data_IF_825399119746
#
_entry.id   IF_825399119746
#
_cell.length_a   1.000
_cell.length_b   1.000
_cell.length_c   1.000
_cell.angle_alpha   90.00
_cell.angle_beta   90.00
_cell.angle_gamma   90.00
#
_symmetry.space_group_name_H-M   'P 1'
#
loop_
_entity.id
_entity.type
_entity.pdbx_description
1 polymer ?
#
# COMPACT_ATOMS: atom_id res chain seq x y z
N UNK A 1 0.56 19.83 -29.28
CA UNK A 1 1.09 20.60 -28.36
C UNK A 1 0.05 21.61 -27.97
N UNK A 2 -0.15 21.98 -26.73
CA UNK A 2 -1.13 22.81 -26.18
C UNK A 2 -0.83 24.62 -26.18
N UNK A 3 -1.74 24.86 -27.53
CA UNK A 3 -1.33 26.54 -27.66
C UNK A 3 0.43 26.97 -28.18
N UNK A 4 0.21 25.79 -29.71
CA UNK A 4 1.59 26.37 -29.82
C UNK A 4 1.50 27.79 -30.49
N UNK A 5 0.23 28.53 -31.02
CA UNK A 5 0.50 29.70 -31.67
C UNK A 5 0.70 30.74 -30.64
N UNK A 6 1.41 30.76 -29.84
CA UNK A 6 1.95 31.61 -28.34
C UNK A 6 3.54 31.47 -28.92
N UNK A 7 4.20 30.62 -29.71
CA UNK A 7 5.32 30.19 -29.45
C UNK A 7 5.38 30.92 -31.34
N UNK A 8 4.97 31.38 -31.91
CA UNK A 8 4.80 31.76 -33.02
C UNK A 8 4.79 33.52 -33.35
N UNK A 9 6.54 33.92 -33.77
CA UNK A 9 6.82 35.07 -33.80
C UNK A 9 5.56 36.14 -34.29
N UNK A 10 5.69 36.90 -33.71
CA UNK A 10 4.12 38.33 -34.27
C UNK A 10 4.44 37.74 -35.97
N UNK A 11 5.51 38.50 -35.77
CA UNK A 11 5.64 38.72 -37.42
C UNK A 11 5.29 37.77 -39.13
N UNK A 12 5.18 36.64 -38.05
CA UNK A 12 4.73 35.16 -39.09
C UNK A 12 3.28 34.85 -38.15
N UNK A 13 2.73 35.20 -37.50
CA UNK A 13 0.69 35.04 -36.59
C UNK A 13 0.18 34.87 -37.74
N UNK A 14 -0.07 36.14 -39.24
CA UNK A 14 -0.78 35.85 -40.05
C UNK A 14 0.01 35.28 -41.43
N UNK A 15 0.86 34.68 -41.13
CA UNK A 15 0.33 34.06 -42.75
C UNK A 15 0.14 32.80 -42.67
N UNK A 16 -0.93 32.45 -43.46
CA UNK A 16 -1.59 30.97 -43.53
C UNK A 16 -0.59 29.93 -44.17
N UNK A 17 0.23 30.24 -45.07
CA UNK A 17 0.82 28.37 -45.22
C UNK A 17 2.02 28.39 -44.16
N UNK A 18 2.74 29.43 -43.20
CA UNK A 18 3.49 28.73 -42.03
C UNK A 18 2.50 27.60 -40.86
N UNK A 19 1.40 29.11 -41.02
CA UNK A 19 0.12 28.58 -39.66
C UNK A 19 0.05 26.82 -39.77
N UNK A 20 -0.32 26.93 -41.50
CA UNK A 20 -1.18 25.45 -42.03
C UNK A 20 0.22 24.34 -41.92
N UNK A 21 1.27 24.88 -41.95
CA UNK A 21 2.31 23.73 -42.20
C UNK A 21 3.07 23.55 -40.38
N UNK A 22 2.94 24.53 -39.54
CA UNK A 22 2.66 24.13 -38.39
C UNK A 22 1.43 22.98 -37.90
N UNK A 23 0.01 23.32 -37.93
CA UNK A 23 -0.91 22.83 -37.38
C UNK A 23 -0.88 21.68 -37.78
N UNK A 24 -0.31 20.98 -39.03
CA UNK A 24 0.15 19.86 -39.49
C UNK A 24 1.35 19.31 -38.45
N UNK A 25 2.09 19.37 -38.38
CA UNK A 25 3.50 19.23 -37.28
C UNK A 25 2.45 19.21 -35.95
N UNK A 26 2.05 20.37 -35.89
CA UNK A 26 1.05 19.64 -34.06
C UNK A 26 0.22 18.81 -34.08
N UNK A 27 -0.54 18.23 -34.89
CA UNK A 27 -1.30 17.22 -35.32
C UNK A 27 -0.42 15.89 -35.13
N UNK A 28 0.68 16.21 -36.34
CA UNK A 28 1.77 14.55 -36.63
C UNK A 28 2.15 14.45 -34.78
N UNK A 29 2.68 15.24 -34.16
CA UNK A 29 3.54 14.82 -33.14
C UNK A 29 2.84 15.27 -31.89
N UNK A 30 1.27 15.65 -31.48
CA UNK A 30 0.44 16.14 -30.41
C UNK A 30 1.03 14.57 -28.74
N UNK A 31 2.16 15.40 -27.95
CA UNK A 31 2.06 13.97 -26.90
C UNK A 31 0.76 14.38 -26.18
N UNK A 32 0.12 15.08 -26.27
CA UNK A 32 -1.07 15.29 -24.96
C UNK A 32 -1.67 14.10 -25.22
N UNK A 33 -2.51 13.45 -25.74
CA UNK A 33 -2.90 12.20 -25.29
C UNK A 33 -2.12 10.73 -24.74
N UNK A 34 -1.01 11.06 -24.91
CA UNK A 34 -0.24 10.18 -24.23
C UNK A 34 0.49 10.75 -23.15
N UNK A 35 0.63 11.64 -22.65
CA UNK A 35 1.12 12.56 -21.62
C UNK A 35 -0.50 12.13 -20.59
N UNK A 36 -1.93 12.59 -20.76
CA UNK A 36 -2.55 12.28 -20.25
C UNK A 36 -2.70 10.85 -20.36
N UNK A 37 -2.74 9.45 -20.61
CA UNK A 37 -2.50 8.21 -20.49
C UNK A 37 -1.12 7.89 -19.12
N UNK A 38 -0.54 8.53 -19.93
CA UNK A 38 0.63 8.50 -18.52
C UNK A 38 0.10 9.10 -17.25
N UNK A 39 -0.42 9.82 -17.27
CA UNK A 39 -0.91 10.73 -15.79
C UNK A 39 -2.10 9.67 -15.57
N UNK A 40 -2.80 9.81 -16.17
CA UNK A 40 -3.77 8.41 -15.50
C UNK A 40 -3.06 7.49 -14.91
N UNK A 41 -2.26 6.46 -15.92
CA UNK A 41 -2.00 5.24 -15.74
C UNK A 41 -0.64 5.33 -14.86
N UNK A 42 0.12 6.01 -14.29
CA UNK A 42 1.52 5.83 -13.79
C UNK A 42 1.27 6.98 -12.45
N UNK A 43 1.03 8.35 -13.02
CA UNK A 43 0.33 9.25 -11.95
C UNK A 43 -0.14 9.30 -10.87
N UNK A 44 -1.49 9.73 -11.42
CA UNK A 44 -2.94 10.15 -11.20
C UNK A 44 -2.50 8.42 -9.35
N UNK A 45 -3.25 8.33 -8.11
CA UNK A 45 -2.93 6.72 -7.23
C UNK A 45 -4.72 6.34 -7.63
N UNK A 46 -5.81 7.54 -8.18
CA UNK A 46 -6.61 5.96 -8.23
C UNK A 46 -6.98 5.74 -9.58
N UNK A 47 -5.88 6.10 -10.47
CA UNK A 47 -6.23 5.55 -11.77
C UNK A 47 -5.25 4.77 -12.33
N UNK A 48 -4.12 5.12 -11.46
CA UNK A 48 -2.49 4.46 -11.90
C UNK A 48 -3.15 2.66 -11.48
N UNK A 49 -2.29 1.79 -12.23
CA UNK A 49 -2.26 0.53 -12.72
C UNK A 49 -1.17 -0.04 -12.65
N UNK A 50 -0.84 -1.46 -12.79
CA UNK A 50 0.48 -2.01 -12.72
C UNK A 50 1.63 -1.32 -12.38
N UNK A 51 2.81 -0.59 -13.32
CA UNK A 51 3.86 -0.64 -12.89
C UNK A 51 3.44 0.84 -12.45
N UNK A 52 2.16 2.08 -12.68
CA UNK A 52 1.96 2.90 -11.59
C UNK A 52 1.89 3.07 -10.39
N UNK A 53 1.40 1.64 -9.93
CA UNK A 53 1.41 1.43 -8.30
C UNK A 53 2.85 1.19 -8.04
N UNK A 54 3.23 0.11 -9.37
CA UNK A 54 4.92 0.30 -8.67
C UNK A 54 5.92 1.02 -8.22
N UNK A 55 5.82 2.32 -9.28
CA UNK A 55 6.65 3.36 -8.64
C UNK A 55 6.11 4.25 -7.18
N UNK A 56 4.78 4.38 -7.36
CA UNK A 56 4.38 4.89 -5.77
C UNK A 56 4.71 3.67 -4.82
N UNK A 57 4.10 2.52 -5.03
CA UNK A 57 4.79 1.80 -4.10
C UNK A 57 6.40 1.71 -3.32
N UNK A 58 7.19 1.65 -4.54
CA UNK A 58 8.80 2.51 -4.21
C UNK A 58 8.81 3.80 -3.45
N UNK A 59 8.12 4.52 -3.61
CA UNK A 59 8.14 5.93 -2.93
C UNK A 59 7.72 5.86 -1.62
N UNK A 60 6.94 5.16 -1.11
CA UNK A 60 6.18 4.98 0.40
C UNK A 60 7.00 4.17 0.71
N UNK A 61 7.95 3.35 0.01
CA UNK A 61 8.79 2.35 0.57
C UNK A 61 7.71 0.84 0.57
N UNK A 62 7.24 0.71 -0.12
CA UNK A 62 5.92 -0.70 -0.26
C UNK A 62 6.25 -1.43 -1.45
N UNK A 63 6.31 -2.86 -1.12
CA UNK A 63 6.21 -4.11 -2.70
C UNK A 63 5.03 -4.47 -2.73
N UNK A 64 4.64 -4.62 -3.84
CA UNK A 64 3.60 -5.63 -4.06
C UNK A 64 3.46 -6.61 -3.80
N UNK A 65 4.43 -7.16 -4.42
CA UNK A 65 4.93 -8.89 -4.07
C UNK A 65 5.13 -9.23 -2.67
N UNK A 66 4.11 -9.82 -1.52
CA UNK A 66 4.33 -10.04 -0.68
C UNK A 66 5.09 -11.16 -0.20
N UNK A 67 5.83 -11.47 1.05
CA UNK A 67 6.36 -12.84 0.99
C UNK A 67 5.16 -13.34 2.08
N UNK A 68 4.63 -14.54 1.94
CA UNK A 68 3.46 -15.04 2.74
C UNK A 68 4.77 -16.41 3.52
N UNK A 69 4.35 -16.56 4.80
CA UNK A 69 4.85 -17.59 5.62
C UNK A 69 3.43 -18.82 5.31
N UNK A 70 3.58 -20.01 4.67
CA UNK A 70 3.08 -20.55 4.40
C UNK A 70 2.39 -21.69 5.31
N UNK A 71 3.47 -21.98 6.68
CA UNK A 71 3.45 -22.84 6.85
C UNK A 71 3.01 -22.02 9.13
N UNK A 72 1.98 -22.57 9.24
CA UNK A 72 1.38 -22.32 10.15
C UNK A 72 2.38 -23.40 11.15
N UNK A 73 3.36 -22.55 12.57
CA UNK A 73 4.14 -23.94 13.16
C UNK A 73 3.50 -23.94 14.58
N UNK A 74 3.89 -25.04 15.51
CA UNK A 74 3.81 -25.07 16.49
C UNK A 74 4.30 -23.64 17.35
N UNK A 75 3.70 -22.92 18.79
CA UNK A 75 3.93 -22.03 19.40
C UNK A 75 3.07 -22.06 20.57
N UNK A 76 3.87 -20.61 21.40
CA UNK A 76 3.06 -20.57 22.37
C UNK A 76 2.31 -19.28 22.59
N UNK A 77 1.42 -19.28 23.48
CA UNK A 77 0.47 -17.88 23.48
C UNK A 77 1.00 -16.85 23.64
N UNK A 78 2.89 -16.70 24.04
CA UNK A 78 3.08 -15.33 24.48
C UNK A 78 4.27 -15.09 22.94
N UNK A 79 3.91 -15.81 22.35
CA UNK A 79 4.62 -15.58 20.46
C UNK A 79 4.00 -14.54 20.36
N UNK A 80 4.94 -13.71 19.63
CA UNK A 80 4.22 -11.96 19.20
C UNK A 80 4.12 -12.43 17.64
N UNK A 81 3.82 -13.76 16.94
CA UNK A 81 3.62 -13.99 15.74
C UNK A 81 2.44 -14.72 15.52
N UNK A 82 1.74 -13.96 14.60
CA UNK A 82 0.19 -14.56 14.49
C UNK A 82 0.02 -15.88 13.29
N UNK A 83 1.37 -16.18 13.00
CA UNK A 83 1.55 -17.93 12.55
C UNK A 83 1.33 -19.06 13.22
N UNK A 84 1.92 -18.73 14.19
CA UNK A 84 1.85 -19.76 15.38
C UNK A 84 0.20 -20.51 16.12
N UNK A 85 0.72 -21.35 16.12
CA UNK A 85 -1.02 -22.38 16.21
C UNK A 85 -0.56 -23.41 17.55
N UNK A 86 -1.10 -23.23 18.79
CA UNK A 86 -1.05 -24.04 20.27
C UNK A 86 -0.86 -25.78 19.97
N UNK A 87 -1.23 -26.64 20.96
CA UNK A 87 -1.03 -27.91 20.64
C UNK A 87 -1.66 -28.53 19.66
N UNK A 88 -1.19 -29.67 18.99
CA UNK A 88 -2.67 -30.66 18.31
C UNK A 88 -3.09 -29.55 17.09
N UNK A 89 -2.52 -28.29 16.92
CA UNK A 89 -3.04 -27.50 15.50
C UNK A 89 -1.95 -27.58 14.39
N UNK A 90 -0.77 -27.47 14.78
CA UNK A 90 0.59 -27.52 13.48
C UNK A 90 1.64 -28.23 13.98
N UNK A 91 2.19 -28.62 12.98
CA UNK A 91 3.90 -29.28 13.17
C UNK A 91 4.75 -28.37 14.06
N UNK A 92 6.12 -28.87 14.64
CA UNK A 92 7.04 -28.16 15.09
C UNK A 92 8.09 -27.45 13.74
N UNK A 93 8.13 -26.41 13.86
CA UNK A 93 9.07 -25.84 12.86
C UNK A 93 10.21 -26.85 12.66
N UNK A 94 10.37 -27.32 10.79
CA UNK A 94 11.24 -27.88 10.19
C UNK A 94 12.33 -27.22 10.44
N UNK A 95 13.04 -26.31 10.15
CA UNK A 95 14.48 -25.76 9.96
C UNK A 95 14.11 -25.08 8.52
N UNK A 96 13.29 -25.36 7.90
CA UNK A 96 12.87 -24.62 6.70
C UNK A 96 11.19 -23.55 6.51
N UNK A 97 11.56 -22.39 6.29
CA UNK A 97 10.37 -21.84 6.16
C UNK A 97 9.65 -21.83 4.84
N UNK A 98 8.81 -22.28 4.47
CA UNK A 98 7.96 -22.02 3.00
C UNK A 98 7.35 -20.76 2.66
N UNK A 99 8.53 -20.12 2.09
CA UNK A 99 7.29 -18.75 1.82
C UNK A 99 7.04 -18.93 0.94
N UNK A 100 6.02 -18.31 0.56
CA UNK A 100 5.34 -18.25 -0.80
C UNK A 100 4.97 -16.50 -0.73
N UNK A 101 5.49 -16.79 -2.45
CA UNK A 101 5.26 -14.96 -2.78
C UNK A 101 3.61 -14.57 -3.81
N UNK A 102 3.25 -13.94 -3.07
CA UNK A 102 1.93 -13.25 -3.08
C UNK A 102 1.96 -11.82 -3.77
N UNK A 103 1.47 -11.72 -5.18
CA UNK A 103 1.18 -10.92 -5.47
C UNK A 103 -0.04 -9.78 -5.36
N UNK A 104 -0.33 -9.09 -4.86
CA UNK A 104 -0.96 -8.10 -4.41
C UNK A 104 -2.05 -7.39 -6.10
N UNK A 105 -3.59 -7.53 -5.74
CA UNK A 105 -4.10 -6.79 -7.13
C UNK A 105 -3.82 -5.62 -7.19
N UNK A 106 -4.08 -4.56 -8.07
CA UNK A 106 -4.11 -3.36 -7.80
C UNK A 106 -4.95 -2.45 -6.99
N UNK A 107 -5.94 -3.00 -6.77
CA UNK A 107 -6.92 -2.25 -5.88
C UNK A 107 -6.62 -2.52 -4.52
N UNK A 108 -5.58 -3.74 -3.85
CA UNK A 108 -5.39 -3.91 -2.26
C UNK A 108 -3.63 -3.35 -2.22
N UNK A 109 -3.31 -3.64 -3.41
CA UNK A 109 -1.58 -2.27 -3.78
C UNK A 109 -2.06 -0.92 -3.33
N UNK A 110 -3.04 -0.91 -4.20
CA UNK A 110 -3.68 0.72 -3.74
C UNK A 110 -3.81 1.34 -1.98
N UNK A 111 -4.70 0.13 -1.90
CA UNK A 111 -5.15 0.41 -0.19
C UNK A 111 -3.29 0.42 0.47
N UNK A 112 -2.47 -0.29 0.45
CA UNK A 112 -1.17 -0.36 0.97
C UNK A 112 -0.85 0.86 0.53
N UNK A 113 -0.70 1.54 -0.02
CA UNK A 113 0.20 2.40 -0.82
C UNK A 113 -0.51 3.47 0.07
N UNK A 114 -1.54 3.75 -0.06
CA UNK A 114 -2.27 5.18 0.87
C UNK A 114 -2.11 4.50 2.37
N UNK A 115 -2.50 3.84 2.91
CA UNK A 115 -1.63 3.34 4.55
C UNK A 115 -0.28 3.50 4.76
N UNK A 116 0.58 3.29 4.26
CA UNK A 116 1.86 3.83 3.98
C UNK A 116 2.56 4.90 4.02
N UNK A 117 1.59 5.72 3.31
CA UNK A 117 1.74 6.89 2.99
C UNK A 117 1.37 7.90 4.23
N UNK A 118 -0.08 7.26 4.90
CA UNK A 118 -0.22 7.98 5.81
C UNK A 118 0.38 7.66 7.01
N UNK A 119 0.83 5.79 7.58
CA UNK A 119 2.03 5.69 8.46
C UNK A 119 2.90 6.30 7.97
N UNK A 120 3.93 6.88 6.95
CA UNK A 120 5.07 8.08 6.86
C UNK A 120 4.92 9.73 7.66
N UNK A 121 3.77 9.38 7.13
CA UNK A 121 3.63 11.61 7.54
C UNK A 121 2.53 11.22 9.27
N UNK A 122 2.00 10.07 10.02
CA UNK A 122 1.63 9.86 11.06
C UNK A 122 2.04 10.74 12.15
N UNK A 123 1.05 10.71 13.20
CA UNK A 123 1.91 11.72 14.18
C UNK A 123 1.82 10.33 15.54
N UNK A 124 1.44 9.13 15.33
CA UNK A 124 1.68 8.21 16.09
C UNK A 124 0.63 8.32 17.13
N UNK A 125 -0.42 9.31 16.97
CA UNK A 125 -1.48 8.88 17.77
C UNK A 125 -2.52 7.97 17.68
N UNK A 126 -3.18 7.48 18.75
CA UNK A 126 -4.11 6.04 18.65
C UNK A 126 -5.08 6.74 17.60
N UNK A 127 -5.48 7.27 17.22
CA UNK A 127 -6.69 8.01 16.23
C UNK A 127 -5.93 8.02 15.09
N UNK A 128 -4.51 8.53 14.59
CA UNK A 128 -4.10 8.10 13.39
C UNK A 128 -3.71 6.46 13.27
N UNK A 129 -3.34 6.14 14.03
CA UNK A 129 -3.34 4.19 13.57
C UNK A 129 -4.50 3.94 13.36
N UNK A 130 -5.15 4.13 14.42
CA UNK A 130 -6.68 3.80 13.72
C UNK A 130 -7.04 4.22 12.78
N UNK A 131 -7.02 5.28 12.43
CA UNK A 131 -7.45 5.58 10.56
C UNK A 131 -7.05 4.80 9.85
N UNK A 132 -5.54 4.44 10.25
CA UNK A 132 -4.94 3.74 9.03
C UNK A 132 -5.31 2.02 9.31
N UNK A 133 -5.66 1.57 10.20
CA UNK A 133 -6.42 0.20 10.72
C UNK A 133 -7.41 0.02 9.95
N UNK A 134 -8.57 0.73 9.90
CA UNK A 134 -10.15 1.30 9.56
C UNK A 134 -9.64 1.30 7.73
N UNK A 135 -8.36 1.74 7.11
CA UNK A 135 -8.37 2.11 6.08
C UNK A 135 -8.08 0.99 5.38
N UNK A 136 -7.30 -0.32 6.16
CA UNK A 136 -6.61 -1.97 5.61
C UNK A 136 -7.68 -2.69 5.63
N UNK A 137 -8.46 -2.58 7.14
CA UNK A 137 -9.31 -3.63 7.82
C UNK A 137 -10.42 -3.73 7.80
N UNK A 138 -11.10 -2.57 7.48
CA UNK A 138 -12.59 -1.71 8.04
C UNK A 138 -13.57 -2.25 7.43
N UNK A 139 -13.35 -3.11 6.26
CA UNK A 139 -14.70 -4.08 6.03
C UNK A 139 -14.69 -5.34 6.76
N UNK A 140 -13.84 -5.84 7.66
CA UNK A 140 -13.76 -7.06 7.64
C UNK A 140 -14.19 -7.42 9.42
N UNK A 141 -14.02 -6.10 10.28
CA UNK A 141 -14.71 -6.09 11.74
C UNK A 141 -13.48 -5.00 11.75
N UNK A 142 -13.88 -5.13 13.63
CA UNK A 142 -13.03 -3.84 14.33
C UNK A 142 -11.46 -4.03 14.63
N UNK A 143 -10.73 -2.80 13.96
CA UNK A 143 -9.43 -3.32 14.11
C UNK A 143 -9.08 -1.62 15.40
N UNK A 144 -8.30 -2.04 16.35
CA UNK A 144 -7.87 -0.59 17.03
C UNK A 144 -6.28 -1.23 17.81
N UNK A 145 -6.14 0.42 17.97
CA UNK A 145 -5.01 -0.23 19.00
C UNK A 145 -4.90 0.12 20.72
N UNK A 146 -4.59 0.11 21.63
CA UNK A 146 -4.49 -0.11 22.95
C UNK A 146 -3.51 0.24 23.02
N UNK A 147 -3.28 0.84 24.26
CA UNK A 147 -2.16 1.90 24.65
C UNK A 147 -1.86 1.16 26.16
N UNK A 148 -1.60 0.33 26.71
CA UNK A 148 -1.37 -0.46 27.92
C UNK A 148 -0.64 0.67 29.05
N UNK A 149 0.44 1.69 28.69
CA UNK A 149 0.84 2.73 29.47
C UNK A 149 1.94 2.40 30.22
N UNK A 150 2.22 1.13 30.10
CA UNK A 150 3.78 0.81 30.60
C UNK A 150 4.97 0.54 29.44
N UNK A 151 4.97 1.78 28.41
CA UNK A 151 5.44 2.01 27.03
C UNK A 151 5.24 0.39 26.27
N UNK A 152 4.57 -0.35 26.17
CA UNK A 152 3.66 -1.02 24.85
C UNK A 152 2.36 -0.75 24.53
N UNK A 153 2.51 -1.02 23.32
CA UNK A 153 1.16 -0.87 22.56
C UNK A 153 0.45 -2.52 22.33
N UNK A 154 -0.90 -2.55 21.79
CA UNK A 154 -1.07 -3.60 21.42
C UNK A 154 -2.35 -3.65 20.06
N UNK A 155 -2.03 -3.98 18.69
CA UNK A 155 -3.34 -4.08 17.90
C UNK A 155 -3.83 -5.10 18.15
N UNK A 156 -5.27 -5.33 18.39
CA UNK A 156 -6.38 -5.92 18.30
C UNK A 156 -7.34 -5.77 17.44
N UNK A 157 -7.60 -7.24 16.49
CA UNK A 157 -8.17 -7.79 15.75
C UNK A 157 -9.37 -8.28 16.09
N UNK A 158 -10.43 -7.92 16.11
CA UNK A 158 -11.81 -8.33 16.30
C UNK A 158 -12.36 -9.73 15.06
N UNK A 159 -11.24 -9.93 14.43
CA UNK A 159 -11.21 -11.09 13.33
C UNK A 159 -10.18 -11.63 13.17
N UNK A 160 -10.15 -13.17 12.36
CA UNK A 160 -9.19 -13.62 11.76
C UNK A 160 -8.86 -13.34 10.22
N UNK A 161 -7.58 -12.83 10.61
CA UNK A 161 -7.05 -12.40 9.08
C UNK A 161 -6.54 -13.57 8.53
N UNK A 162 -6.58 -13.22 6.90
CA UNK A 162 -6.12 -14.17 6.04
C UNK A 162 -4.72 -14.06 6.34
N UNK A 163 -3.58 -15.11 5.41
CA UNK A 163 -2.22 -15.03 5.37
C UNK A 163 -2.04 -14.00 4.56
N UNK A 164 -2.80 -13.17 3.79
CA UNK A 164 -2.42 -12.02 2.98
C UNK A 164 -2.03 -11.12 3.87
N UNK A 165 -2.91 -10.88 4.87
CA UNK A 165 -2.94 -9.75 5.52
C UNK A 165 -2.36 -9.91 7.26
N UNK A 166 -2.23 -10.91 7.24
CA UNK A 166 -0.72 -11.56 8.75
C UNK A 166 0.27 -11.36 7.58
N UNK A 167 0.96 -11.01 6.33
CA UNK A 167 1.92 -11.14 5.78
C UNK A 167 1.79 -9.79 5.69
N UNK A 168 0.94 -8.67 5.60
CA UNK A 168 0.84 -7.26 5.35
C UNK A 168 1.26 -6.51 7.03
N UNK A 169 0.48 -6.89 8.36
CA UNK A 169 0.75 -6.96 9.34
C UNK A 169 1.94 -7.03 9.85
N UNK A 170 2.86 -7.92 9.18
CA UNK A 170 4.02 -8.59 10.22
C UNK A 170 5.15 -8.21 8.89
N UNK A 171 5.14 -7.96 7.87
CA UNK A 171 6.15 -7.91 6.97
C UNK A 171 5.90 -6.63 6.15
N UNK A 172 4.96 -5.77 5.73
CA UNK A 172 4.60 -4.69 4.82
C UNK A 172 5.54 -3.23 5.65
N UNK A 173 5.46 -3.79 6.98
CA UNK A 173 5.66 -1.88 7.52
C UNK A 173 5.19 -0.87 7.47
N UNK A 174 3.77 -1.29 7.34
CA UNK A 174 3.15 -0.07 7.25
C UNK A 174 1.85 -0.09 8.68
N UNK A 175 2.29 -0.72 9.48
CA UNK A 175 2.18 -0.33 11.04
C UNK A 175 3.08 0.06 11.94
N UNK A 176 2.68 1.65 12.14
CA UNK A 176 3.79 2.46 12.86
C UNK A 176 4.05 1.74 14.18
N UNK A 177 5.37 1.53 14.33
CA UNK A 177 5.98 0.87 15.37
C UNK A 177 6.50 2.15 16.16
N UNK A 178 5.92 3.27 17.20
CA UNK A 178 6.73 4.29 17.98
C UNK A 178 7.91 3.50 18.75
N UNK A 179 9.01 4.26 18.75
CA UNK A 179 10.20 4.11 19.13
C UNK A 179 10.39 4.46 20.47
N UNK A 180 11.04 3.02 21.15
CA UNK A 180 11.10 2.28 22.71
C UNK A 180 9.75 1.88 23.10
N UNK A 181 8.84 1.91 22.48
CA UNK A 181 7.45 0.95 22.49
C UNK A 181 7.61 -0.38 22.25
N UNK A 182 6.87 -1.62 22.98
CA UNK A 182 7.07 -2.72 22.71
C UNK A 182 5.69 -2.74 21.95
N UNK A 183 5.66 -3.88 20.54
CA UNK A 183 4.12 -3.68 19.71
C UNK A 183 3.51 -5.20 19.87
N UNK A 184 2.45 -5.41 20.75
CA UNK A 184 1.97 -6.75 20.42
C UNK A 184 0.74 -7.04 19.41
N UNK A 185 0.43 -8.30 18.73
CA UNK A 185 -0.54 -8.51 18.08
C UNK A 185 -1.83 -9.61 18.98
N UNK A 186 -2.82 -9.20 18.98
CA UNK A 186 -3.99 -9.92 19.85
C UNK A 186 -5.31 -9.80 18.75
N UNK A 187 -5.46 -11.17 18.44
CA UNK A 187 -6.89 -11.75 17.85
C UNK A 187 -7.71 -11.60 18.76
N UNK A 188 -8.87 -11.01 19.09
CA UNK A 188 -10.05 -11.63 19.58
C UNK A 188 -10.77 -12.80 19.05
N UNK A 189 -10.51 -13.64 19.86
CA UNK A 189 -11.55 -14.79 19.48
C UNK A 189 -12.59 -15.12 20.08
N UNK A 190 -13.67 -15.01 19.14
CA UNK A 190 -14.77 -15.10 18.79
C UNK A 190 -14.96 -15.82 20.69
N UNK A 191 -15.59 -15.05 21.60
CA UNK A 191 -16.10 -15.80 23.30
C UNK A 191 -17.41 -16.88 22.70
N UNK A 192 -16.77 -17.96 22.86
CA UNK A 192 -18.32 -19.14 21.97
C UNK A 192 -18.84 -19.39 23.82
#
# INVERSE_FOLDING_TARGET
>A
MQNFEKTILSQYANSPRICTILEGWNQAFDPSALIELWYANVWDLDTAQGYGLDVWGRIVGVNRVLKISSGKNFGFAEANDLTEEGFNSAPFYSGSSVTSNYRLSDDGFRQLIYAKALANITDGSIFSINTILMLLFGEQGSAYVEDNGDMTMTYVFDFVPSDVQVSIIQNSGVLPRPAGVGVTYQIKSAST
#
